data_IF_369086551464
#
_entry.id   IF_369086551464
#
_cell.length_a   1.000
_cell.length_b   1.000
_cell.length_c   1.000
_cell.angle_alpha   90.00
_cell.angle_beta   90.00
_cell.angle_gamma   90.00
#
_symmetry.space_group_name_H-M   'P 1'
#
loop_
_entity.id
_entity.type
_entity.pdbx_description
1 polymer ?
#
# COMPACT_ATOMS: atom_id res chain seq x y z
N UNK A 1 18.41 18.49 -3.22
CA UNK A 1 18.59 17.89 -4.49
C UNK A 1 17.14 16.18 -4.44
N UNK A 2 16.54 16.02 -5.35
CA UNK A 2 15.85 14.78 -5.61
C UNK A 2 16.76 13.55 -5.08
N UNK A 3 16.25 12.61 -4.62
CA UNK A 3 16.67 11.32 -3.93
C UNK A 3 16.10 10.18 -4.69
N UNK A 4 16.43 9.07 -4.96
CA UNK A 4 16.02 8.33 -5.41
C UNK A 4 15.40 6.98 -4.33
N UNK A 5 13.89 6.70 -4.37
CA UNK A 5 13.09 6.06 -3.23
C UNK A 5 13.04 4.59 -3.90
N UNK A 6 13.20 4.40 -4.70
CA UNK A 6 13.21 2.92 -4.81
C UNK A 6 13.75 2.42 -6.33
N UNK A 7 14.27 1.30 -6.45
CA UNK A 7 15.36 0.49 -7.42
C UNK A 7 14.42 -0.18 -8.26
N UNK A 8 13.62 -0.17 -9.36
CA UNK A 8 12.97 -1.33 -9.45
C UNK A 8 12.36 -1.37 -11.13
N UNK A 9 13.81 -0.84 -11.92
CA UNK A 9 13.67 -0.74 -13.16
C UNK A 9 12.50 -0.51 -13.77
N UNK A 10 11.29 0.49 -13.20
CA UNK A 10 10.32 0.66 -13.50
C UNK A 10 9.74 0.63 -15.34
N UNK A 11 9.70 -0.69 -16.15
CA UNK A 11 8.64 -0.10 -17.55
C UNK A 11 7.64 -1.02 -17.80
N UNK A 12 6.79 0.05 -18.62
CA UNK A 12 5.50 -0.62 -18.81
C UNK A 12 5.01 -0.23 -19.75
N UNK A 13 4.54 -0.95 -21.16
CA UNK A 13 3.98 -0.63 -22.30
C UNK A 13 2.52 -0.05 -22.13
N UNK A 14 2.44 0.63 -21.28
CA UNK A 14 0.86 1.21 -20.81
C UNK A 14 0.48 2.17 -20.02
N UNK A 15 -0.50 2.70 -20.08
CA UNK A 15 -0.60 3.90 -18.67
C UNK A 15 -0.68 3.63 -17.42
N UNK A 16 0.30 4.10 -16.51
CA UNK A 16 0.38 3.34 -15.43
C UNK A 16 -0.68 3.51 -14.10
N UNK A 17 -1.61 3.22 -13.91
CA UNK A 17 -2.81 3.70 -13.01
C UNK A 17 -2.34 3.11 -11.68
N UNK A 18 -1.81 2.35 -11.44
CA UNK A 18 -1.62 1.85 -9.90
C UNK A 18 -0.12 2.70 -9.46
N UNK A 19 -0.87 4.31 -8.99
CA UNK A 19 0.07 5.37 -8.53
C UNK A 19 1.04 4.89 -6.88
N UNK A 20 1.78 5.68 -6.67
CA UNK A 20 2.40 5.05 -5.58
C UNK A 20 1.72 5.93 -4.64
N UNK A 21 1.70 6.05 -3.07
CA UNK A 21 1.33 6.79 -2.17
C UNK A 21 2.34 6.63 -0.54
N UNK A 22 2.61 8.03 0.12
CA UNK A 22 4.24 8.08 0.62
C UNK A 22 2.73 9.06 1.98
N UNK A 23 3.22 8.91 2.89
CA UNK A 23 2.99 9.91 4.39
C UNK A 23 4.65 9.67 5.53
N UNK A 24 4.04 10.64 6.03
CA UNK A 24 5.43 10.86 7.09
C UNK A 24 5.55 9.70 8.09
N UNK A 25 6.68 9.33 8.72
CA UNK A 25 7.08 8.42 9.20
C UNK A 25 7.03 9.62 10.92
N UNK A 26 6.47 8.93 12.13
CA UNK A 26 6.71 9.45 13.61
C UNK A 26 8.13 10.10 14.00
N UNK A 27 9.04 8.78 13.62
CA UNK A 27 10.24 8.95 13.99
C UNK A 27 11.41 9.27 12.66
N UNK A 28 10.18 10.57 12.04
CA UNK A 28 11.16 11.08 10.58
C UNK A 28 11.34 9.79 9.51
N UNK A 29 11.36 10.57 8.66
CA UNK A 29 11.39 10.14 7.08
C UNK A 29 10.02 9.53 6.49
N UNK A 30 9.59 8.61 6.03
CA UNK A 30 8.53 8.37 5.52
C UNK A 30 8.01 6.88 5.34
N UNK A 31 6.78 6.36 5.43
CA UNK A 31 6.21 4.86 4.91
C UNK A 31 5.96 5.37 2.87
N UNK A 32 6.08 4.15 2.53
CA UNK A 32 5.82 4.39 0.68
C UNK A 32 5.53 3.47 0.61
N UNK A 33 4.56 3.34 -0.29
CA UNK A 33 3.85 1.86 -1.30
C UNK A 33 3.78 2.56 -2.49
N UNK A 34 3.81 1.39 -3.48
CA UNK A 34 4.21 1.72 -5.02
C UNK A 34 4.26 0.07 -5.56
N UNK A 35 3.79 0.09 -6.63
CA UNK A 35 3.63 -0.92 -7.76
C UNK A 35 4.75 -1.02 -8.43
N UNK A 36 5.69 -2.55 -8.45
CA UNK A 36 6.97 -2.55 -9.19
C UNK A 36 6.88 -3.81 -9.77
N UNK A 37 7.92 -3.76 -10.52
CA UNK A 37 8.51 -4.77 -11.42
C UNK A 37 10.04 -5.36 -10.66
N UNK A 38 9.87 -6.51 -9.80
CA UNK A 38 11.69 -6.75 -9.00
C UNK A 38 11.65 -7.67 -9.93
N UNK A 39 13.14 -7.76 -10.01
CA UNK A 39 13.65 -8.90 -10.63
C UNK A 39 14.37 -10.25 -9.46
N UNK A 40 14.42 -10.92 -9.09
CA UNK A 40 14.83 -11.68 -7.78
C UNK A 40 16.60 -11.54 -8.20
N UNK A 41 17.60 -11.89 -7.54
CA UNK A 41 18.84 -11.52 -7.83
C UNK A 41 19.29 -12.13 -8.64
N UNK A 42 18.73 -13.17 -9.24
CA UNK A 42 19.12 -14.36 -10.83
C UNK A 42 19.15 -13.39 -11.92
N UNK A 43 19.94 -13.52 -12.96
CA UNK A 43 20.65 -13.15 -13.91
C UNK A 43 19.23 -13.30 -15.16
N UNK A 44 18.08 -14.39 -15.09
CA UNK A 44 17.21 -15.02 -16.04
C UNK A 44 16.00 -14.90 -15.22
N UNK A 45 15.91 -14.33 -13.94
CA UNK A 45 14.62 -14.53 -13.05
C UNK A 45 13.24 -13.54 -14.01
N UNK A 46 12.25 -14.14 -14.19
CA UNK A 46 11.12 -13.14 -14.09
C UNK A 46 11.11 -11.89 -13.04
N UNK A 47 10.91 -10.65 -13.45
CA UNK A 47 10.54 -9.83 -12.37
C UNK A 47 9.40 -10.26 -11.60
N UNK A 48 9.30 -9.56 -10.48
CA UNK A 48 8.07 -10.11 -9.51
C UNK A 48 6.85 -9.04 -9.62
N UNK A 49 6.23 -8.92 -10.38
CA UNK A 49 4.90 -7.41 -10.24
C UNK A 49 4.49 -7.76 -8.92
N UNK A 50 4.36 -6.39 -8.43
CA UNK A 50 3.05 -6.14 -7.53
C UNK A 50 3.33 -4.87 -6.56
N UNK A 51 2.40 -4.62 -5.51
CA UNK A 51 2.54 -3.61 -4.93
C UNK A 51 3.34 -4.08 -3.61
N UNK A 52 4.27 -2.91 -3.39
CA UNK A 52 5.81 -2.98 -2.54
C UNK A 52 5.33 -1.70 -1.01
N UNK A 53 5.77 -2.00 -0.03
CA UNK A 53 5.44 -1.33 1.05
C UNK A 53 7.15 -1.00 1.62
N UNK A 54 7.98 0.09 1.88
CA UNK A 54 9.20 -0.04 2.66
C UNK A 54 8.86 1.61 3.78
N UNK A 55 10.08 1.59 4.08
CA UNK A 55 10.25 2.90 5.12
C UNK A 55 11.34 3.43 4.50
N UNK A 56 11.24 4.99 4.31
CA UNK A 56 12.12 5.09 3.89
C UNK A 56 13.35 6.49 5.20
N UNK A 57 14.59 6.65 4.45
CA UNK A 57 15.45 7.97 5.91
C UNK A 57 14.47 9.35 5.11
N UNK A 58 14.94 10.28 6.19
CA UNK A 58 14.75 11.40 6.26
C UNK A 58 15.00 12.40 4.98
N UNK A 59 15.93 11.57 4.18
CA UNK A 59 16.33 12.04 2.53
C UNK A 59 15.95 11.97 2.15
N UNK A 60 14.66 10.55 1.85
CA UNK A 60 13.40 9.73 0.99
C UNK A 60 14.63 8.53 0.49
N UNK A 61 15.87 8.14 0.83
CA UNK A 61 16.66 6.79 0.87
C UNK A 61 15.78 5.81 1.10
N UNK A 62 15.75 4.78 0.31
CA UNK A 62 14.97 3.03 1.29
C UNK A 62 15.62 2.44 2.37
N UNK A 63 15.42 2.21 3.37
CA UNK A 63 15.81 2.04 5.03
C UNK A 63 16.38 0.22 4.18
N UNK A 64 17.42 -0.01 4.27
CA UNK A 64 17.76 -1.47 4.49
C UNK A 64 16.84 -2.31 4.67
N UNK A 65 16.44 -3.64 3.94
CA UNK A 65 15.72 -4.29 4.70
C UNK A 65 14.36 -4.24 5.05
N UNK A 66 14.03 -2.94 4.48
CA UNK A 66 12.44 -2.64 5.13
C UNK A 66 11.27 -2.62 3.66
N UNK A 67 11.67 -3.20 3.12
CA UNK A 67 10.80 -3.35 1.35
C UNK A 67 10.15 -4.46 2.01
N UNK A 68 9.37 -4.53 1.69
CA UNK A 68 8.14 -5.95 1.81
C UNK A 68 6.95 -5.88 0.68
N UNK A 69 6.96 -7.16 0.19
CA UNK A 69 5.49 -7.12 -1.15
C UNK A 69 4.67 -7.61 -0.61
N UNK A 70 3.49 -6.64 -0.47
CA UNK A 70 2.57 -6.78 0.08
C UNK A 70 2.12 -8.58 -0.16
N UNK A 71 1.08 -8.88 0.67
CA UNK A 71 1.04 -10.38 0.89
C UNK A 71 -0.74 -10.78 0.20
N UNK A 72 -0.63 -9.98 -1.23
CA UNK A 72 -1.41 -10.05 -2.59
C UNK A 72 -1.32 -9.80 -3.85
N UNK A 73 -1.06 -10.89 -4.36
CA UNK A 73 -0.84 -10.82 -5.38
C UNK A 73 -1.44 -9.81 -6.77
N UNK A 74 -2.78 -9.93 -6.42
CA UNK A 74 -3.66 -8.85 -6.75
C UNK A 74 -4.02 -7.97 -6.49
N UNK A 75 -3.27 -7.18 -5.73
CA UNK A 75 -3.75 -5.74 -4.73
C UNK A 75 -3.29 -4.88 -5.76
N UNK A 76 -4.09 -3.74 -6.09
CA UNK A 76 -3.66 -2.91 -6.73
C UNK A 76 -4.04 -0.72 -6.12
N UNK A 77 -4.36 -0.41 -6.73
CA UNK A 77 -4.81 0.93 -5.87
C UNK A 77 -4.20 1.33 -3.92
N UNK A 78 -3.25 0.78 -3.87
CA UNK A 78 -2.46 0.72 -2.52
C UNK A 78 -2.46 2.10 -1.76
N UNK A 79 -2.92 2.41 -0.52
CA UNK A 79 -2.90 3.81 -0.01
C UNK A 79 -2.06 3.52 1.10
N UNK A 80 -1.66 4.66 2.00
CA UNK A 80 -0.44 4.58 3.04
C UNK A 80 -0.96 5.65 4.31
N UNK A 81 -0.86 5.35 5.37
CA UNK A 81 -1.58 6.65 6.44
C UNK A 81 -0.74 6.00 7.48
N UNK A 82 -0.26 6.65 8.67
CA UNK A 82 0.60 6.47 9.71
C UNK A 82 0.10 7.80 10.84
N UNK A 83 -0.09 7.18 11.89
CA UNK A 83 0.36 8.21 13.03
C UNK A 83 0.55 7.71 14.44
N UNK A 84 1.79 8.23 14.99
CA UNK A 84 2.65 7.63 16.36
C UNK A 84 3.27 6.55 15.36
N UNK A 85 3.44 5.35 15.97
CA UNK A 85 3.66 3.85 15.55
C UNK A 85 3.00 3.27 14.45
N UNK A 86 1.53 4.03 14.89
CA UNK A 86 0.63 3.27 13.52
C UNK A 86 0.61 3.01 12.63
N UNK A 87 0.66 2.20 11.54
CA UNK A 87 0.70 2.55 10.09
C UNK A 87 -0.52 1.25 9.31
N UNK A 88 -1.26 2.06 8.65
CA UNK A 88 -2.15 1.15 7.93
C UNK A 88 -1.83 1.44 6.81
N UNK A 89 -1.65 0.04 5.66
CA UNK A 89 -2.00 0.37 4.19
C UNK A 89 -2.67 -0.48 3.91
N UNK A 90 -3.51 -0.17 2.92
CA UNK A 90 -4.68 -0.47 2.22
C UNK A 90 -4.87 -0.79 1.05
N UNK A 91 -5.51 -1.45 0.27
CA UNK A 91 -5.61 -2.00 -1.32
C UNK A 91 -6.74 -2.86 -1.33
N UNK A 92 -7.47 -2.27 -2.88
CA UNK A 92 -8.45 -3.56 -3.46
C UNK A 92 -7.77 -4.29 -3.78
N UNK A 93 -7.97 -5.74 -3.46
CA UNK A 93 -8.35 -7.50 -4.49
C UNK A 93 -8.60 -7.43 -5.02
N UNK A 94 -8.68 -7.93 -5.97
CA UNK A 94 -9.83 -7.91 -7.13
C UNK A 94 -9.46 -9.43 -7.52
N UNK A 95 -11.09 -10.28 -7.63
CA UNK A 95 -11.35 -11.59 -7.96
C UNK A 95 -12.10 -11.84 -9.38
N UNK A 96 -12.13 -11.74 -10.66
CA UNK A 96 -13.14 -11.70 -11.40
C UNK A 96 -14.17 -10.29 -11.47
N UNK A 97 -15.20 -10.38 -10.81
CA UNK A 97 -16.11 -9.68 -10.78
C UNK A 97 -16.78 -9.43 -8.99
N UNK A 98 -15.52 -9.91 -8.23
CA UNK A 98 -15.73 -9.10 -6.96
C UNK A 98 -14.02 -8.66 -6.41
N UNK A 99 -14.44 -7.78 -5.70
CA UNK A 99 -13.68 -6.91 -4.94
C UNK A 99 -13.41 -7.25 -3.60
N UNK A 100 -12.37 -6.77 -2.66
CA UNK A 100 -12.32 -6.99 -1.73
C UNK A 100 -11.44 -5.80 -1.32
N UNK A 101 -11.98 -4.95 -0.24
CA UNK A 101 -10.87 -3.86 0.78
C UNK A 101 -10.31 -4.41 1.92
N UNK A 102 -8.43 -4.48 1.24
CA UNK A 102 -7.89 -5.08 2.39
C UNK A 102 -7.35 -4.08 3.64
N UNK A 103 -6.85 -4.61 4.48
CA UNK A 103 -5.96 -3.84 5.20
C UNK A 103 -4.51 -4.56 5.72
N UNK A 104 -3.29 -4.21 5.76
CA UNK A 104 -1.92 -4.24 6.63
C UNK A 104 -1.70 -2.91 7.86
N UNK A 105 -1.63 -3.99 9.10
CA UNK A 105 -2.19 -2.70 10.15
C UNK A 105 -0.36 -2.95 10.64
N UNK A 106 0.46 -2.19 11.72
CA UNK A 106 1.38 -2.45 12.07
C UNK A 106 1.24 -1.51 13.12
N UNK A 107 1.63 -1.96 14.41
CA UNK A 107 1.36 -1.60 15.74
C UNK A 107 2.87 -0.74 15.89
N UNK A 108 3.92 -1.01 15.06
CA UNK A 108 5.04 -1.41 15.71
C UNK A 108 6.20 -0.20 14.53
N UNK A 109 5.63 0.87 14.31
CA UNK A 109 6.06 2.01 13.11
C UNK A 109 6.28 1.23 11.76
N UNK A 110 5.82 0.20 11.28
CA UNK A 110 5.89 -0.49 9.57
C UNK A 110 6.66 -1.64 9.97
N UNK A 111 7.70 -2.17 11.25
CA UNK A 111 8.55 -3.51 10.60
C UNK A 111 7.37 -4.92 10.95
N UNK A 112 6.40 -4.78 11.15
CA UNK A 112 5.63 -6.22 10.77
C UNK A 112 4.50 -5.95 10.79
N UNK A 113 3.34 -6.17 10.13
CA UNK A 113 1.97 -5.94 9.93
C UNK A 113 1.08 -7.77 10.24
N UNK A 114 -0.64 -6.56 10.06
CA UNK A 114 -1.21 -8.27 10.33
C UNK A 114 -2.07 -7.67 9.21
N UNK A 115 -2.76 -8.38 8.85
CA UNK A 115 -3.67 -8.57 7.61
C UNK A 115 -4.86 -8.24 8.13
N UNK A 116 -5.95 -7.61 7.75
CA UNK A 116 -7.54 -7.53 7.69
C UNK A 116 -7.97 -7.64 6.44
N UNK A 117 -9.37 -8.58 6.20
CA UNK A 117 -10.25 -7.99 5.18
C UNK A 117 -11.24 -7.19 6.23
N UNK A 118 -11.51 -5.82 5.36
CA UNK A 118 -12.60 -4.82 5.84
C UNK A 118 -13.88 -5.50 5.47
N UNK A 119 -14.33 -5.38 3.63
CA UNK A 119 -15.48 -5.95 2.95
C UNK A 119 -15.55 -6.45 1.79
N UNK A 120 -15.87 -6.37 1.33
CA UNK A 120 -16.35 -7.61 -0.17
C UNK A 120 -17.20 -6.56 -0.99
N UNK A 121 -17.68 -6.41 -1.81
CA UNK A 121 -18.32 -6.23 -3.12
C UNK A 121 -18.08 -6.78 -4.70
N UNK A 122 -18.88 -6.93 -4.93
CA UNK A 122 -19.68 -7.22 -6.37
C UNK A 122 -19.85 -6.04 -7.21
N UNK A 123 -19.26 -6.15 -8.76
CA UNK A 123 -19.36 -5.22 -9.69
C UNK A 123 -18.69 -3.49 -9.43
N UNK A 124 -18.95 -2.71 -10.44
CA UNK A 124 -18.28 -1.47 -10.51
C UNK A 124 -17.83 -0.92 -8.70
N UNK A 125 -16.90 -0.56 -8.48
CA UNK A 125 -16.25 0.14 -7.28
C UNK A 125 -14.91 0.30 -7.75
N UNK A 126 -15.06 1.50 -6.77
CA UNK A 126 -13.61 2.68 -6.76
C UNK A 126 -12.65 1.80 -6.01
N UNK A 127 -11.26 2.37 -5.24
CA UNK A 127 -10.31 1.98 -4.86
C UNK A 127 -10.83 2.63 -2.99
N UNK A 128 -10.17 1.71 -2.10
CA UNK A 128 -10.11 1.97 -0.67
C UNK A 128 -9.01 2.85 -0.43
N UNK A 129 -9.44 4.76 0.35
CA UNK A 129 -8.50 5.54 0.52
C UNK A 129 -8.37 5.26 2.47
N UNK A 130 -7.25 6.24 2.83
CA UNK A 130 -7.03 5.89 3.90
C UNK A 130 -7.64 7.59 4.16
N UNK A 131 -8.16 7.81 5.66
CA UNK A 131 -8.09 8.99 6.21
C UNK A 131 -8.41 9.53 7.60
N UNK A 132 -7.84 10.53 8.26
CA UNK A 132 -8.51 10.35 9.78
C UNK A 132 -9.84 11.31 9.65
N UNK A 133 -10.19 10.28 11.14
CA UNK A 133 -11.67 11.21 11.43
C UNK A 133 -11.61 10.75 12.84
N UNK A 134 -11.77 12.01 13.60
CA UNK A 134 -12.54 11.94 15.15
C UNK A 134 -11.02 11.31 15.94
N UNK A 135 -9.81 11.14 15.53
CA UNK A 135 -8.31 10.37 16.52
C UNK A 135 -8.02 9.39 16.04
N UNK A 136 -8.68 8.91 14.78
CA UNK A 136 -9.03 7.16 14.37
C UNK A 136 -8.14 7.37 12.62
N UNK A 137 -7.75 6.10 12.68
CA UNK A 137 -8.00 6.51 10.67
C UNK A 137 -9.03 5.49 11.00
N UNK A 138 -9.45 6.11 9.61
CA UNK A 138 -10.84 5.32 8.47
C UNK A 138 -10.23 4.88 7.48
N UNK A 139 -11.20 4.08 6.97
CA UNK A 139 -10.85 3.84 5.43
C UNK A 139 -12.29 3.86 4.77
N UNK A 140 -12.34 4.35 3.70
CA UNK A 140 -13.59 4.88 2.68
C UNK A 140 -13.30 4.34 1.35
N UNK A 141 -14.86 3.50 0.94
CA UNK A 141 -14.76 2.84 -0.17
C UNK A 141 -16.07 3.13 -0.84
N UNK A 142 -15.68 3.29 -2.14
CA UNK A 142 -17.21 3.10 -2.44
C UNK A 142 -17.44 2.46 -3.82
N UNK A 143 -18.97 2.06 -3.53
CA UNK A 143 -19.16 1.15 -5.10
C UNK A 143 -20.63 1.69 -5.32
N UNK A 144 -21.50 1.40 -6.68
CA UNK A 144 -21.87 2.15 -7.59
C UNK A 144 -23.37 2.46 -6.52
N UNK A 145 -23.89 1.68 -4.95
CA UNK A 145 -24.93 2.04 -4.27
C UNK A 145 -24.12 3.03 -2.89
N UNK A 146 -23.66 3.34 -2.59
CA UNK A 146 -22.89 3.44 -1.52
C UNK A 146 -21.39 3.90 -1.54
N UNK A 147 -21.47 4.60 -0.30
CA UNK A 147 -19.84 5.07 0.16
C UNK A 147 -19.67 4.03 1.87
N UNK A 148 -18.91 3.12 1.45
CA UNK A 148 -18.52 2.60 3.09
C UNK A 148 -17.25 3.27 3.89
N UNK A 149 -16.99 3.25 5.18
CA UNK A 149 -16.40 3.64 5.79
C UNK A 149 -16.19 2.58 7.20
N UNK A 150 -14.66 1.96 7.52
CA UNK A 150 -14.20 1.01 8.38
C UNK A 150 -13.22 1.55 9.08
N UNK A 151 -13.78 2.13 10.53
CA UNK A 151 -12.48 2.16 11.69
C UNK A 151 -11.52 1.12 11.27
N UNK A 152 -10.05 1.77 11.78
CA UNK A 152 -9.27 0.66 11.82
C UNK A 152 -9.00 0.53 13.07
N UNK A 153 -8.76 -0.85 13.38
CA UNK A 153 -8.33 -1.08 14.60
C UNK A 153 -6.69 -1.59 15.09
N UNK A 154 -5.77 -1.42 16.13
CA UNK A 154 -4.44 -1.54 15.87
C UNK A 154 -3.93 -2.43 16.94
#
# INVERSE_FOLDING_TARGET
MPVRATFDDWRVDGCPHHGPALVAAAQGGFHAVWFGMRKPGALDAEGVPGVRYARLNADGTPQPGSEQLLPDPRAEHADVLAAGQQVAVVWRSVDGARSSARAWLSSDGGRSFREQLLGEVSGPNDFPRLAHHAGRMVVVWRNAQEVLAYALSF
#
